data_IF_755515005782
#
_entry.id   IF_755515005782
#
_cell.length_a   1.000
_cell.length_b   1.000
_cell.length_c   1.000
_cell.angle_alpha   90.00
_cell.angle_beta   90.00
_cell.angle_gamma   90.00
#
_symmetry.space_group_name_H-M   'P 1'
#
loop_
_entity.id
_entity.type
_entity.pdbx_description
1 polymer ?
#
# COMPACT_ATOMS: atom_id res chain seq x y z
N UNK A 1 6.37 9.82 -5.84
CA UNK A 1 5.59 8.44 -5.69
C UNK A 1 4.11 8.29 -6.20
N UNK A 2 3.84 7.40 -6.42
CA UNK A 2 2.08 6.94 -6.43
C UNK A 2 2.06 6.20 -5.33
N UNK A 3 0.95 6.25 -4.60
CA UNK A 3 0.76 5.04 -3.32
C UNK A 3 -0.82 5.00 -3.33
N UNK A 4 -1.40 4.13 -3.33
CA UNK A 4 -3.14 4.02 -2.54
C UNK A 4 -2.71 4.49 -0.98
N UNK A 5 -4.00 5.26 -0.52
CA UNK A 5 -4.42 6.31 0.71
C UNK A 5 -4.86 4.53 1.69
N UNK A 6 -3.34 4.07 2.25
CA UNK A 6 -3.82 3.30 3.00
C UNK A 6 -3.27 3.72 4.14
N UNK A 7 -3.92 4.38 5.40
CA UNK A 7 -3.52 5.31 6.51
C UNK A 7 -3.28 3.98 7.87
N UNK A 8 -3.79 3.11 7.95
CA UNK A 8 -3.49 1.08 8.24
C UNK A 8 -2.71 0.60 7.68
N UNK A 9 -1.92 1.03 6.88
CA UNK A 9 -0.47 -0.04 7.13
C UNK A 9 0.77 0.59 7.71
N UNK A 10 1.46 -0.20 8.01
CA UNK A 10 2.66 0.07 8.92
C UNK A 10 3.37 1.05 8.48
N UNK A 11 3.87 1.12 7.19
CA UNK A 11 4.87 1.66 5.92
C UNK A 11 3.79 2.91 5.85
N UNK A 12 3.40 2.91 5.96
CA UNK A 12 1.75 4.41 6.01
C UNK A 12 2.73 5.18 6.19
N UNK A 13 3.36 5.29 8.02
CA UNK A 13 3.29 6.21 8.50
C UNK A 13 4.84 6.49 8.36
N UNK A 14 5.74 5.93 8.21
CA UNK A 14 7.28 6.03 7.75
C UNK A 14 7.12 6.64 6.70
N UNK A 15 6.08 6.70 5.34
CA UNK A 15 6.18 6.82 4.13
C UNK A 15 5.79 8.42 4.15
N UNK A 16 4.93 8.54 5.43
CA UNK A 16 4.19 10.36 5.59
C UNK A 16 5.76 10.97 6.37
N UNK A 17 6.18 10.23 6.56
CA UNK A 17 7.56 11.12 7.40
C UNK A 17 8.80 11.70 6.54
N UNK A 18 8.31 11.00 5.59
CA UNK A 18 9.14 11.38 4.28
C UNK A 18 8.48 12.25 3.23
N UNK A 19 7.54 12.63 3.31
CA UNK A 19 6.52 13.02 2.33
C UNK A 19 6.57 14.26 2.44
N UNK A 20 6.65 15.13 1.69
CA UNK A 20 6.47 17.01 1.75
C UNK A 20 5.57 17.63 1.20
N UNK A 21 5.05 16.75 0.29
CA UNK A 21 3.96 17.28 -0.57
C UNK A 21 2.84 15.96 -0.88
N UNK A 22 1.40 15.79 -0.81
CA UNK A 22 0.22 15.19 -1.22
C UNK A 22 -0.29 15.75 -2.58
N UNK A 23 -1.08 14.84 -3.45
CA UNK A 23 -2.07 15.41 -4.15
C UNK A 23 -3.00 14.05 -4.15
N UNK A 24 -4.58 14.12 -4.32
CA UNK A 24 -5.06 13.15 -4.36
C UNK A 24 -5.34 12.89 -6.30
N UNK A 25 -5.39 12.01 -6.67
CA UNK A 25 -5.38 11.45 -8.00
C UNK A 25 -7.00 11.15 -8.49
N UNK A 26 -7.31 10.16 -7.40
CA UNK A 26 -8.97 10.20 -7.45
C UNK A 26 -8.77 8.69 -6.48
N UNK A 27 -10.10 7.86 -6.83
CA UNK A 27 -10.21 6.48 -6.80
C UNK A 27 -9.40 5.65 -7.70
N UNK A 28 -9.17 4.74 -7.31
CA UNK A 28 -8.58 4.29 -7.53
C UNK A 28 -8.57 3.19 -8.89
N UNK A 29 -10.05 2.74 -8.66
CA UNK A 29 -11.07 1.97 -10.02
C UNK A 29 -11.32 3.12 -11.53
N UNK A 30 -10.89 4.58 -11.40
CA UNK A 30 -11.13 4.75 -11.92
C UNK A 30 -9.84 5.48 -12.78
N UNK A 31 -8.35 5.73 -11.93
CA UNK A 31 -7.57 5.94 -11.89
C UNK A 31 -5.96 5.21 -12.45
N UNK A 32 -6.70 3.88 -12.38
CA UNK A 32 -5.47 2.63 -12.14
C UNK A 32 -6.55 1.78 -13.77
N UNK A 33 -5.83 1.01 -14.83
CA UNK A 33 -6.10 0.30 -15.50
C UNK A 33 -5.68 -1.14 -14.75
N UNK A 34 -5.79 -2.09 -14.71
CA UNK A 34 -5.25 -3.69 -14.34
C UNK A 34 -4.32 -3.66 -16.01
N UNK A 35 -2.85 -4.02 -15.08
CA UNK A 35 -1.75 -4.38 -16.03
C UNK A 35 -2.55 -6.17 -16.42
N UNK A 36 -1.25 -6.34 -17.58
CA UNK A 36 -1.05 -7.53 -18.55
C UNK A 36 -0.83 -9.31 -17.17
N UNK A 37 0.03 -8.41 -16.12
CA UNK A 37 0.65 -9.45 -14.94
C UNK A 37 -0.69 -9.34 -14.25
N UNK A 38 -1.18 -8.75 -13.91
CA UNK A 38 -2.08 -8.44 -12.87
C UNK A 38 -3.50 -9.64 -12.97
N UNK A 39 -3.94 -9.34 -14.30
CA UNK A 39 -5.19 -9.89 -15.09
C UNK A 39 -4.26 -11.70 -15.27
N UNK A 40 -3.38 -12.28 -15.59
CA UNK A 40 -2.63 -13.33 -15.21
C UNK A 40 -2.74 -14.30 -13.87
N UNK A 41 -2.76 -13.14 -13.33
CA UNK A 41 -2.47 -13.38 -11.87
C UNK A 41 -3.94 -13.12 -10.73
N UNK A 42 -5.01 -13.24 -11.77
CA UNK A 42 -6.59 -12.49 -11.46
C UNK A 42 -6.67 -12.00 -10.26
N UNK A 43 -5.74 -10.76 -9.91
CA UNK A 43 -5.22 -9.60 -8.65
C UNK A 43 -6.08 -8.66 -9.37
N UNK A 44 -6.78 -7.85 -8.50
CA UNK A 44 -7.43 -6.88 -8.46
C UNK A 44 -6.12 -5.42 -8.60
N UNK A 45 -6.90 -4.11 -8.60
CA UNK A 45 -6.47 -2.89 -8.65
C UNK A 45 -6.56 -2.66 -7.05
N UNK A 46 -5.83 -2.01 -6.27
CA UNK A 46 -5.80 -1.78 -4.90
C UNK A 46 -7.14 -0.99 -4.66
N UNK A 47 -7.40 -0.83 -3.26
CA UNK A 47 -8.84 -0.27 -3.09
C UNK A 47 -8.61 1.01 -2.47
N UNK A 48 -9.07 2.26 -2.77
CA UNK A 48 -9.45 3.35 -2.53
C UNK A 48 -8.92 4.22 -2.98
N UNK A 49 -8.00 5.81 -2.77
CA UNK A 49 -7.72 6.69 -3.27
C UNK A 49 -6.46 6.38 -3.50
N UNK A 50 -5.56 7.10 -5.12
CA UNK A 50 -4.46 7.22 -5.17
C UNK A 50 -4.11 8.27 -4.95
N UNK A 51 -2.72 8.65 -4.08
CA UNK A 51 -2.22 9.51 -4.05
C UNK A 51 -0.66 9.86 -4.74
N UNK A 52 -0.47 10.83 -5.81
CA UNK A 52 0.65 11.39 -5.57
C UNK A 52 1.44 12.29 -4.71
N UNK A 53 2.39 11.61 -4.24
CA UNK A 53 3.40 12.23 -3.05
C UNK A 53 4.59 12.57 -3.24
N UNK A 54 4.78 13.99 -3.01
CA UNK A 54 6.12 14.29 -3.09
C UNK A 54 7.20 14.06 -2.09
N UNK A 55 8.80 13.44 -2.36
CA UNK A 55 9.04 12.70 -1.20
C UNK A 55 10.51 13.35 -1.05
N UNK A 56 10.96 13.62 0.19
CA UNK A 56 12.19 14.53 0.17
C UNK A 56 13.58 13.86 0.29
N UNK A 57 14.10 14.05 -1.15
CA UNK A 57 15.40 13.48 -1.46
C UNK A 57 16.68 13.30 -0.60
N UNK A 58 16.33 13.68 0.61
CA UNK A 58 17.53 13.50 1.41
C UNK A 58 17.39 12.07 2.08
N UNK A 59 18.92 11.82 2.69
CA UNK A 59 18.82 10.52 3.18
C UNK A 59 18.09 9.73 3.55
N UNK A 60 16.68 10.04 3.74
CA UNK A 60 15.14 9.46 4.35
C UNK A 60 14.49 8.81 3.57
N UNK A 61 14.84 8.85 2.26
CA UNK A 61 13.81 7.80 1.07
C UNK A 61 15.41 7.33 0.82
N UNK A 62 16.18 7.16 0.87
CA UNK A 62 17.04 6.09 0.72
C UNK A 62 16.99 4.69 1.74
N UNK A 63 16.96 5.78 3.42
CA UNK A 63 16.52 4.94 4.19
C UNK A 63 15.15 3.68 4.20
N UNK A 64 14.49 5.00 3.87
CA UNK A 64 12.66 4.17 3.45
C UNK A 64 13.41 2.94 2.79
N UNK A 65 13.95 3.31 1.17
CA UNK A 65 13.23 2.10 0.42
C UNK A 65 14.46 1.03 1.07
N UNK A 66 15.46 1.27 1.45
CA UNK A 66 16.27 -0.10 2.50
C UNK A 66 15.84 -0.86 2.86
N UNK A 67 14.62 -0.43 4.20
CA UNK A 67 13.96 -0.83 4.99
C UNK A 67 13.03 -1.60 4.75
N UNK A 68 12.04 -1.25 3.30
CA UNK A 68 11.16 -1.64 2.57
C UNK A 68 11.67 -3.04 2.14
N UNK A 69 12.76 -3.07 1.44
CA UNK A 69 13.86 -4.42 1.06
C UNK A 69 14.05 -5.19 1.82
N UNK A 70 14.00 -4.86 2.89
CA UNK A 70 14.27 -5.77 4.27
C UNK A 70 13.52 -6.79 5.01
N UNK A 71 12.44 -6.11 4.74
CA UNK A 71 11.15 -7.02 5.44
C UNK A 71 10.01 -7.50 4.29
N UNK A 72 10.28 -7.94 3.03
CA UNK A 72 9.01 -7.87 2.37
C UNK A 72 8.19 -9.05 2.74
N UNK A 73 8.13 -10.37 2.98
CA UNK A 73 7.32 -11.07 3.86
C UNK A 73 6.30 -10.56 4.75
N UNK A 74 6.53 -9.35 5.17
CA UNK A 74 5.09 -8.37 6.27
C UNK A 74 4.48 -7.69 4.54
N UNK A 75 5.13 -6.92 4.04
CA UNK A 75 3.94 -6.26 2.88
C UNK A 75 3.64 -7.64 1.98
N UNK A 76 4.11 -8.77 1.68
CA UNK A 76 3.33 -9.31 0.83
C UNK A 76 2.08 -10.10 1.59
N UNK A 77 2.55 -10.38 3.05
CA UNK A 77 0.99 -10.59 4.05
C UNK A 77 0.26 -9.74 3.64
N UNK A 78 0.68 -8.52 4.10
CA UNK A 78 -0.34 -7.39 3.70
C UNK A 78 -1.48 -6.92 2.40
N UNK A 79 -0.33 -7.38 1.29
CA UNK A 79 -1.04 -7.14 0.30
C UNK A 79 -2.54 -8.47 0.04
N UNK A 80 -1.51 -9.26 0.25
CA UNK A 80 -2.80 -10.77 0.17
C UNK A 80 -3.70 -10.39 0.56
N UNK A 81 -3.56 -9.93 2.20
CA UNK A 81 -5.04 -9.98 2.55
C UNK A 81 -5.81 -8.39 2.54
N UNK A 82 -5.02 -7.69 1.72
CA UNK A 82 -6.18 -6.72 0.68
C UNK A 82 -6.33 -6.93 -0.32
N UNK A 83 -5.99 -8.17 -0.92
CA UNK A 83 -6.66 -8.60 -2.19
C UNK A 83 -8.27 -9.44 -1.77
N UNK A 84 -7.66 -9.88 -0.46
CA UNK A 84 -8.95 -11.09 -0.07
C UNK A 84 -9.87 -10.22 0.55
N UNK A 85 -9.46 -9.14 1.13
CA UNK A 85 -10.36 -8.36 2.10
C UNK A 85 -11.01 -7.07 0.74
N UNK A 86 -10.82 -6.77 -0.45
CA UNK A 86 -11.38 -6.03 -1.31
C UNK A 86 -11.44 -7.28 -2.49
N UNK A 87 -12.28 -8.56 -2.11
CA UNK A 87 -12.80 -9.38 -2.59
C UNK A 87 -14.06 -9.39 -2.08
N UNK A 88 -14.27 -9.23 -0.71
CA UNK A 88 -15.30 -9.03 0.39
C UNK A 88 -15.90 -8.13 0.41
N UNK A 89 -15.21 -7.05 0.64
CA UNK A 89 -15.90 -5.49 1.23
C UNK A 89 -15.45 -4.54 0.63
N UNK A 90 -16.19 -3.62 -0.21
CA UNK A 90 -15.99 -2.53 -1.13
C UNK A 90 -15.56 -0.77 -0.16
N UNK A 91 -14.77 -1.32 0.89
CA UNK A 91 -14.44 -0.34 2.23
C UNK A 91 -13.17 -0.36 2.82
N UNK A 92 -12.39 0.96 2.78
CA UNK A 92 -10.79 0.02 3.28
C UNK A 92 -10.89 0.09 4.46
N UNK A 93 -10.61 -1.18 4.87
CA UNK A 93 -10.21 -2.20 6.06
C UNK A 93 -8.99 -1.68 6.93
N UNK A 94 -9.94 -1.35 8.20
CA UNK A 94 -8.96 -0.83 9.64
C UNK A 94 -8.42 -2.28 9.98
N UNK A 95 -6.71 -2.53 9.46
CA UNK A 95 -5.63 -3.78 10.27
C UNK A 95 -6.03 -3.45 11.73
N UNK A 96 -6.58 -4.75 12.17
CA UNK A 96 -5.79 -5.02 13.94
C UNK A 96 -5.48 -6.43 13.45
N UNK A 97 -4.71 -6.13 13.88
CA UNK A 97 -3.35 -7.22 13.88
C UNK A 97 -3.81 -7.91 15.07
N UNK A 98 -4.08 -9.26 15.13
CA UNK A 98 -3.71 -10.34 15.95
C UNK A 98 -2.72 -11.47 15.67
N UNK A 99 -1.42 -11.42 16.48
CA UNK A 99 -0.51 -12.02 16.24
C UNK A 99 -1.52 -13.91 16.14
N UNK A 100 -0.78 -14.36 15.39
CA UNK A 100 -0.39 -15.93 15.88
C UNK A 100 -0.13 -16.45 16.72
N UNK A 101 -0.52 -17.00 17.48
CA UNK A 101 -0.12 -18.05 18.71
C UNK A 101 0.46 -19.35 18.29
N UNK A 102 1.89 -18.94 19.17
CA UNK A 102 3.01 -20.05 18.75
C UNK A 102 1.99 -21.82 19.24
N UNK A 103 1.97 -22.26 17.97
CA UNK A 103 1.95 -23.79 18.43
C UNK A 103 3.36 -24.83 18.73
#
# INVERSE_FOLDING_TARGET
>A
MIVPHWPGQLWWMQLKEITVGEKELGESEKVLEMGSKMWKRNLKVPPGRILALDVSGDKKEQDYFEMLYKHPDYQEMQLDLQQITGIEVGTGSLVHYQPFGNI
#
